data_IF_515082462947
#
_entry.id   IF_515082462947
#
_cell.length_a   1.000
_cell.length_b   1.000
_cell.length_c   1.000
_cell.angle_alpha   90.00
_cell.angle_beta   90.00
_cell.angle_gamma   90.00
#
_symmetry.space_group_name_H-M   'P 1'
#
loop_
_entity.id
_entity.type
_entity.pdbx_description
1 polymer ?
#
# COMPACT_ATOMS: atom_id res chain seq x y z
N UNK A 1 14.90 -10.85 30.89
CA UNK A 1 14.29 -11.29 29.28
C UNK A 1 14.42 -9.57 28.68
N UNK A 2 15.32 -9.57 28.12
CA UNK A 2 15.69 -8.14 27.50
C UNK A 2 14.18 -8.92 25.89
N UNK A 3 12.71 -7.70 26.20
CA UNK A 3 12.36 -8.20 25.11
C UNK A 3 12.68 -7.11 23.95
N UNK A 4 12.51 -7.78 22.74
CA UNK A 4 13.07 -7.09 21.53
C UNK A 4 11.72 -6.47 21.30
N UNK A 5 11.68 -4.74 20.79
CA UNK A 5 10.84 -3.31 20.61
C UNK A 5 10.15 -4.35 18.96
N UNK A 6 9.58 -5.01 18.43
CA UNK A 6 8.89 -4.82 17.97
C UNK A 6 8.29 -3.69 17.70
N UNK A 7 9.20 -3.11 16.15
CA UNK A 7 8.30 -1.92 15.82
C UNK A 7 7.19 -2.41 15.21
N UNK A 8 6.37 -1.78 14.88
CA UNK A 8 4.74 -1.95 14.30
C UNK A 8 5.00 -1.46 12.76
N UNK A 9 5.43 -2.58 11.82
CA UNK A 9 5.33 -2.75 10.56
C UNK A 9 4.19 -2.40 10.04
N UNK A 10 3.42 -1.28 9.37
CA UNK A 10 2.60 -1.14 8.68
C UNK A 10 3.22 -1.31 6.89
N UNK A 11 2.19 -2.15 6.60
CA UNK A 11 3.11 -2.56 4.81
C UNK A 11 1.60 -1.39 3.69
N UNK A 12 2.38 -0.91 3.12
CA UNK A 12 1.35 -0.02 1.83
C UNK A 12 1.54 -0.53 0.98
N UNK A 13 0.72 -0.99 0.30
CA UNK A 13 0.45 -1.40 -1.07
C UNK A 13 -0.20 -0.67 -1.69
N UNK A 14 0.04 0.25 -3.36
CA UNK A 14 -0.45 1.48 -3.88
C UNK A 14 -0.99 0.28 -5.44
N UNK A 15 -1.71 0.06 -5.78
CA UNK A 15 -2.69 -0.04 -7.00
C UNK A 15 -3.56 0.34 -7.54
N UNK A 16 -3.09 0.97 -9.03
CA UNK A 16 -3.80 1.79 -9.81
C UNK A 16 -4.96 1.20 -10.65
N UNK A 17 -6.15 1.28 -10.88
CA UNK A 17 -7.30 0.89 -11.73
C UNK A 17 -6.94 1.38 -12.84
N UNK A 18 -7.42 0.69 -14.04
CA UNK A 18 -7.71 0.98 -15.11
C UNK A 18 -8.73 2.35 -15.37
N UNK A 19 -9.52 2.40 -14.53
CA UNK A 19 -10.34 3.64 -14.19
C UNK A 19 -9.82 4.82 -13.61
N UNK A 20 -8.04 4.92 -13.40
CA UNK A 20 -7.57 5.76 -13.07
C UNK A 20 -7.57 6.14 -11.38
N UNK A 21 -8.86 5.03 -10.36
CA UNK A 21 -8.52 4.87 -9.31
C UNK A 21 -7.58 4.61 -8.63
N UNK A 22 -6.89 5.15 -7.59
CA UNK A 22 -5.47 4.61 -6.85
C UNK A 22 -6.14 3.68 -5.89
N UNK A 23 -5.86 2.54 -5.27
CA UNK A 23 -6.46 1.99 -3.64
C UNK A 23 -5.40 2.23 -3.44
N UNK A 24 -5.22 2.22 -1.79
CA UNK A 24 -4.26 1.86 -1.59
C UNK A 24 -4.43 1.53 0.17
N UNK A 25 -3.56 0.10 0.37
CA UNK A 25 -4.03 -0.65 1.27
C UNK A 25 -3.36 -1.07 1.96
N UNK A 26 -3.21 -0.91 3.54
CA UNK A 26 -2.35 -1.04 4.49
C UNK A 26 -2.56 -2.30 5.29
N UNK A 27 -1.71 -2.68 5.72
CA UNK A 27 -1.65 -4.25 6.36
C UNK A 27 -1.42 -3.58 7.81
N UNK A 28 -1.73 -4.42 8.98
CA UNK A 28 -1.92 -3.64 10.04
C UNK A 28 -1.62 -5.01 10.79
N UNK A 29 -0.25 -4.88 12.21
CA UNK A 29 -0.07 -5.72 13.22
C UNK A 29 -1.45 -6.14 13.72
N UNK A 30 -1.10 -7.48 13.98
CA UNK A 30 -2.69 -8.16 14.49
C UNK A 30 -2.47 -7.31 16.32
N UNK A 31 -4.13 -7.12 16.33
CA UNK A 31 -4.48 -6.72 17.67
C UNK A 31 -4.42 -5.27 17.51
N UNK A 32 -3.36 -4.85 17.08
CA UNK A 32 -3.08 -3.07 16.93
C UNK A 32 -3.63 -2.42 17.49
N UNK A 33 -3.72 -1.15 18.45
CA UNK A 33 -4.67 -0.74 19.05
C UNK A 33 -4.15 0.90 18.65
N UNK A 34 -4.12 1.78 18.32
CA UNK A 34 -3.75 3.04 17.71
C UNK A 34 -3.96 4.28 16.74
N UNK A 35 -3.13 4.98 16.06
CA UNK A 35 -3.49 6.28 15.38
C UNK A 35 -3.00 5.70 13.75
N UNK A 36 -3.29 6.14 12.66
CA UNK A 36 -2.66 6.29 11.78
C UNK A 36 -2.96 7.76 10.89
N UNK A 37 -1.92 8.51 10.87
CA UNK A 37 -1.90 9.38 9.65
C UNK A 37 -1.45 9.44 8.55
N UNK A 38 -2.36 9.84 7.17
CA UNK A 38 -1.96 9.50 5.81
C UNK A 38 -1.76 10.87 5.34
N UNK A 39 -0.66 11.49 5.01
CA UNK A 39 -0.86 12.59 4.16
C UNK A 39 -0.18 12.39 3.00
N UNK A 40 -1.66 13.15 2.33
CA UNK A 40 -1.61 12.86 0.86
C UNK A 40 -0.71 13.72 0.02
N UNK A 41 -0.11 13.91 -1.15
CA UNK A 41 0.72 14.93 -1.89
C UNK A 41 -0.73 15.78 -2.47
N UNK A 42 -0.01 16.52 -2.90
CA UNK A 42 -1.12 17.77 -4.15
C UNK A 42 -1.26 17.02 -5.06
N UNK A 43 -2.16 17.47 -5.83
CA UNK A 43 -2.51 16.54 -7.08
C UNK A 43 -2.98 15.67 -6.94
N UNK A 44 -3.57 14.55 -5.60
CA UNK A 44 -4.05 13.58 -5.50
C UNK A 44 -5.29 14.30 -4.70
N UNK A 45 -6.57 13.21 -4.84
CA UNK A 45 -7.49 13.68 -4.31
C UNK A 45 -8.29 12.73 -3.93
N UNK A 46 -8.40 12.21 -2.12
CA UNK A 46 -9.02 11.48 -1.43
C UNK A 46 -10.54 11.17 -2.11
N UNK A 47 -10.90 9.92 -1.92
CA UNK A 47 -12.56 9.64 -2.66
C UNK A 47 -13.00 8.77 -1.39
N UNK A 48 -12.59 8.64 -0.39
CA UNK A 48 -13.38 7.88 0.50
C UNK A 48 -12.29 6.32 1.14
N UNK A 49 -12.97 5.60 1.88
CA UNK A 49 -12.41 4.27 2.39
C UNK A 49 -13.32 3.69 2.83
N UNK A 50 -13.27 2.54 3.34
CA UNK A 50 -14.51 1.50 3.90
C UNK A 50 -13.64 1.08 5.05
N UNK A 51 -13.10 1.79 6.09
CA UNK A 51 -12.92 1.85 7.17
C UNK A 51 -14.41 2.80 8.18
N UNK A 52 -14.56 2.82 9.07
CA UNK A 52 -15.76 3.23 9.86
C UNK A 52 -15.73 4.36 9.83
N UNK A 53 -17.21 5.21 9.61
CA UNK A 53 -16.87 6.55 9.44
C UNK A 53 -16.65 7.42 10.75
N UNK A 54 -16.66 6.72 11.63
CA UNK A 54 -16.27 6.62 13.49
C UNK A 54 -15.18 6.45 13.86
N UNK A 55 -14.54 6.14 12.70
CA UNK A 55 -12.82 5.82 13.27
C UNK A 55 -12.34 6.38 11.95
N UNK A 56 -12.65 7.49 11.18
CA UNK A 56 -12.04 7.82 10.12
C UNK A 56 -12.64 9.73 10.20
N UNK A 57 -11.35 10.64 9.85
CA UNK A 57 -11.55 12.19 10.00
C UNK A 57 -10.41 12.20 8.69
N UNK A 58 -10.97 12.65 7.63
CA UNK A 58 -10.69 13.75 6.51
C UNK A 58 -10.32 15.34 6.91
N UNK A 59 -9.19 15.59 6.78
CA UNK A 59 -9.02 17.14 7.21
C UNK A 59 -7.67 17.84 5.69
N UNK A 60 -8.59 18.31 4.16
CA UNK A 60 -7.56 18.35 3.75
C UNK A 60 -7.11 17.72 3.08
N UNK A 61 -6.05 17.39 2.92
CA UNK A 61 -4.89 16.06 2.42
C UNK A 61 -4.50 15.24 3.71
N UNK A 62 -5.38 15.17 4.80
CA UNK A 62 -4.49 14.53 6.16
C UNK A 62 -5.77 13.62 6.07
N UNK A 63 -5.45 12.16 6.44
CA UNK A 63 -6.40 11.34 6.67
C UNK A 63 -6.17 10.84 8.20
N UNK A 64 -6.80 11.13 9.04
CA UNK A 64 -6.37 10.00 10.36
C UNK A 64 -7.76 8.76 10.41
N UNK A 65 -7.16 7.61 11.09
CA UNK A 65 -7.52 6.43 10.94
C UNK A 65 -7.17 6.00 12.77
N UNK A 66 -8.41 5.94 13.22
CA UNK A 66 -8.43 5.13 14.55
C UNK A 66 -8.28 3.72 14.16
N UNK A 67 -7.14 3.17 15.01
CA UNK A 67 -7.76 1.51 14.72
C UNK A 67 -7.69 0.90 16.38
N UNK A 68 -8.24 -0.05 16.06
CA UNK A 68 -8.87 -0.88 17.42
C UNK A 68 -9.42 -2.38 17.19
N UNK A 69 -8.06 -3.29 16.49
CA UNK A 69 -8.10 -4.15 16.27
C UNK A 69 -8.51 -4.57 14.78
N UNK A 70 -8.18 -4.12 14.24
CA UNK A 70 -8.05 -4.13 12.72
C UNK A 70 -6.77 -4.40 11.83
N UNK A 71 -6.74 -5.35 10.70
CA UNK A 71 -5.75 -5.98 10.37
C UNK A 71 -5.38 -5.58 9.16
N UNK A 72 -6.53 -4.10 8.96
CA UNK A 72 -6.30 -3.76 7.50
C UNK A 72 -6.82 -2.22 7.15
N UNK A 73 -6.45 -1.40 6.39
CA UNK A 73 -7.15 -0.17 6.16
C UNK A 73 -7.21 -0.26 4.76
N UNK A 74 -8.33 0.46 3.94
CA UNK A 74 -7.86 0.35 2.67
C UNK A 74 -8.70 1.88 2.09
N UNK A 75 -8.56 2.47 1.23
CA UNK A 75 -8.79 3.96 1.28
C UNK A 75 -8.43 4.37 -0.31
N UNK A 76 -9.36 5.15 -1.15
CA UNK A 76 -9.04 5.40 -2.57
C UNK A 76 -8.88 6.64 -2.84
N UNK A 77 -7.87 7.16 -4.05
CA UNK A 77 -7.39 8.17 -4.17
C UNK A 77 -7.49 8.51 -5.38
N UNK A 78 -7.79 9.89 -6.50
CA UNK A 78 -7.62 10.00 -7.88
C UNK A 78 -6.45 11.44 -8.29
N UNK A 79 -5.96 10.69 -9.13
CA UNK A 79 -4.67 11.53 -9.63
C UNK A 79 -3.71 11.27 -10.66
N UNK A 80 -2.79 11.95 -11.11
CA UNK A 80 -1.75 10.59 -12.18
C UNK A 80 -1.09 10.60 -11.44
N UNK A 81 -0.29 9.23 -11.46
CA UNK A 81 1.20 8.40 -11.64
C UNK A 81 0.63 7.94 -10.36
N UNK A 82 1.94 7.42 -9.33
CA UNK A 82 1.76 6.70 -8.13
C UNK A 82 2.50 7.87 -6.93
N UNK A 83 0.91 8.16 -5.85
CA UNK A 83 1.44 9.12 -5.04
C UNK A 83 2.38 8.49 -4.21
N UNK A 84 3.40 9.62 -3.33
CA UNK A 84 4.44 9.51 -2.28
C UNK A 84 3.39 10.01 -1.09
N UNK A 85 2.96 8.74 -0.47
CA UNK A 85 2.39 8.99 0.67
C UNK A 85 2.90 9.02 2.15
N UNK A 86 3.42 10.14 2.91
CA UNK A 86 3.83 10.17 4.06
C UNK A 86 2.75 9.91 4.90
N UNK A 87 3.56 9.95 6.50
CA UNK A 87 2.67 9.90 6.99
C UNK A 87 2.95 9.10 8.72
N UNK A 88 2.35 9.40 9.77
CA UNK A 88 2.48 8.62 11.16
C UNK A 88 1.87 7.48 11.97
N UNK A 89 2.51 6.54 12.17
CA UNK A 89 2.08 5.99 13.00
C UNK A 89 1.81 5.90 14.85
N UNK A 90 1.09 6.26 15.61
CA UNK A 90 1.28 6.16 17.21
C UNK A 90 0.48 4.11 17.51
N UNK A 91 1.18 3.26 18.06
CA UNK A 91 0.97 2.25 18.73
C UNK A 91 0.47 2.40 19.97
N UNK A 92 -0.56 2.39 20.42
CA UNK A 92 -0.83 2.41 22.27
C UNK A 92 -1.00 1.33 22.90
N UNK A 93 -0.98 0.22 22.23
CA UNK A 93 -0.62 -1.11 22.80
C UNK A 93 1.05 -1.21 23.68
N UNK A 94 2.01 -0.40 22.40
CA UNK A 94 3.45 -0.19 23.19
C UNK A 94 4.01 1.40 23.32
N UNK A 95 2.77 2.19 22.94
CA UNK A 95 3.56 3.65 23.25
C UNK A 95 4.47 4.10 22.19
N UNK A 96 4.91 3.42 21.21
CA UNK A 96 5.66 3.98 20.20
C UNK A 96 5.13 4.65 19.08
N UNK A 97 5.69 5.90 19.17
CA UNK A 97 5.38 6.42 17.64
C UNK A 97 6.06 6.99 16.92
N UNK A 98 6.09 6.83 15.58
CA UNK A 98 7.05 6.76 13.90
C UNK A 98 6.47 7.89 13.55
N UNK A 99 7.31 8.38 12.73
CA UNK A 99 7.17 9.38 11.57
C UNK A 99 6.70 9.79 10.23
N UNK A 100 7.53 8.28 9.89
CA UNK A 100 7.50 8.09 8.37
C UNK A 100 7.21 6.22 8.39
N UNK A 101 5.96 5.88 7.61
CA UNK A 101 5.68 4.64 7.07
C UNK A 101 6.04 4.50 6.35
N UNK A 102 7.32 3.66 6.19
CA UNK A 102 8.62 3.10 5.14
C UNK A 102 8.39 2.17 4.49
N UNK A 103 7.11 1.30 4.32
CA UNK A 103 6.60 0.62 3.55
C UNK A 103 5.70 0.96 2.37
N UNK A 104 6.20 1.58 1.23
CA UNK A 104 5.66 1.36 -0.20
C UNK A 104 5.78 0.70 -1.13
N UNK A 105 5.17 -0.38 -1.22
CA UNK A 105 5.40 -1.29 -2.61
C UNK A 105 4.29 -1.05 -3.47
N UNK A 106 4.72 -0.43 -4.71
CA UNK A 106 3.99 -0.26 -6.00
C UNK A 106 4.17 -1.71 -6.36
N UNK A 107 2.97 -2.62 -6.94
CA UNK A 107 2.87 -3.49 -7.96
C UNK A 107 3.50 -3.14 -9.29
N UNK A 108 4.36 -3.95 -9.34
CA UNK A 108 5.35 -3.55 -10.85
C UNK A 108 3.94 -3.85 -12.21
N UNK A 109 3.96 -2.78 -13.52
CA UNK A 109 3.08 -2.69 -14.31
C UNK A 109 2.66 -4.31 -14.45
N UNK A 110 1.47 -4.74 -14.89
CA UNK A 110 1.13 -6.12 -15.35
C UNK A 110 1.92 -6.13 -16.78
N UNK A 111 2.65 -6.43 -17.40
CA UNK A 111 3.03 -6.16 -19.16
C UNK A 111 2.20 -8.01 -19.60
N UNK A 112 1.14 -7.20 -19.95
CA UNK A 112 0.19 -8.50 -20.56
C UNK A 112 0.78 -8.39 -22.28
N UNK A 113 1.47 -9.60 -21.72
CA UNK A 113 2.05 -10.20 -22.78
C UNK A 113 0.33 -10.91 -23.66
N UNK A 114 0.21 -10.19 -24.66
CA UNK A 114 -0.61 -10.59 -25.43
C UNK A 114 0.11 -11.41 -26.62
N UNK A 115 -0.54 -12.60 -26.62
CA UNK A 115 -0.28 -13.29 -27.37
C UNK A 115 0.63 -13.51 -28.82
N UNK A 116 1.61 -14.51 -28.76
CA UNK A 116 1.48 -15.56 -29.95
C UNK A 116 2.49 -16.93 -29.84
N UNK A 117 1.85 -17.41 -29.86
CA UNK A 117 2.39 -19.14 -30.18
C UNK A 117 2.49 -19.86 -31.89
N UNK A 118 4.25 -19.46 -32.11
CA UNK A 118 4.53 -20.63 -32.91
C UNK A 118 6.21 -20.96 -33.45
N UNK A 119 6.26 -21.81 -33.08
CA UNK A 119 7.56 -22.84 -33.28
C UNK A 119 8.83 -22.39 -33.86
N UNK A 120 10.15 -23.28 -32.96
CA UNK A 120 10.65 -24.08 -33.79
C UNK A 120 11.85 -24.42 -33.24
N UNK A 121 11.55 -25.52 -32.49
CA UNK A 121 13.03 -26.45 -31.91
C UNK A 121 13.72 -26.80 -33.10
N UNK A 122 15.02 -26.58 -33.41
CA UNK A 122 15.77 -26.96 -34.57
C UNK A 122 17.14 -27.00 -33.99
N UNK A 123 17.40 -27.70 -32.86
CA UNK A 123 18.47 -28.16 -32.14
C UNK A 123 18.87 -29.44 -33.52
N UNK A 124 19.25 -29.68 -34.52
CA UNK A 124 19.96 -30.78 -35.17
C UNK A 124 20.94 -30.49 -36.58
N UNK A 125 21.85 -30.73 -36.01
CA UNK A 125 23.34 -31.04 -37.29
C UNK A 125 23.64 -29.75 -37.50
N UNK A 126 25.20 -29.35 -36.83
CA UNK A 126 26.85 -29.18 -37.42
C UNK A 126 27.25 -30.61 -37.79
N UNK A 127 27.38 -31.04 -38.86
CA UNK A 127 28.44 -31.65 -39.44
C UNK A 127 28.05 -32.38 -40.68
N UNK A 128 29.31 -32.35 -41.69
CA UNK A 128 29.36 -32.91 -43.21
C UNK A 128 28.62 -31.42 -44.07
N UNK A 129 29.71 -30.56 -44.62
CA UNK A 129 30.72 -31.30 -45.68
C UNK A 129 31.50 -30.04 -45.95
#
# INVERSE_FOLDING_TARGET
MCTASTTAFIDRTITTGDDGIITVHLSLPEGMIGGIIELIPAGFEYLGTSHADDQTQQQGQRIRFAIIGENTVTYSLRGEGTPRITGSVLDLTTGEEEEIIPGQKSPAPAVILAGAITLAVLIFRRRYS
#
